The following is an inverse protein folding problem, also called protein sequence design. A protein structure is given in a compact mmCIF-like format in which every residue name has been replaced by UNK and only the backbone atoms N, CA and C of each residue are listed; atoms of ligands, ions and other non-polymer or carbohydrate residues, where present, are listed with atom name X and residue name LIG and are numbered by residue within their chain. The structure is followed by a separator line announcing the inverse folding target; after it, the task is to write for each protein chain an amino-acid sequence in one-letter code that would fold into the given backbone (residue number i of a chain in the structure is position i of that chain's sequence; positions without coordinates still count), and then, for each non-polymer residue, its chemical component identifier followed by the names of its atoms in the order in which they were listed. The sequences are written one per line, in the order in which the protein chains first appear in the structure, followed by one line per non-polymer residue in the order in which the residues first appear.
data_IF_205478969883
#
_entry.id   IF_205478969883
#
_cell.length_a   1.000
_cell.length_b   1.000
_cell.length_c   1.000
_cell.angle_alpha   90.00
_cell.angle_beta   90.00
_cell.angle_gamma   90.00
#
_symmetry.space_group_name_H-M   'P 1'
#
loop_
_entity.id
_entity.type
_entity.pdbx_description
1 polymer ?
#
# COMPACT_ATOMS: atom_id res chain seq x y z
N UNK A 1 6.88 9.00 -16.51
CA UNK A 1 6.31 8.17 -15.54
C UNK A 1 5.74 6.89 -16.29
N UNK A 2 6.18 5.81 -15.60
CA UNK A 2 5.36 4.32 -16.29
C UNK A 2 5.24 3.66 -15.42
N UNK A 3 3.90 2.72 -15.49
CA UNK A 3 3.30 1.69 -14.02
C UNK A 3 3.86 0.11 -14.29
N UNK A 4 3.83 -0.78 -13.83
CA UNK A 4 4.01 -2.11 -14.34
C UNK A 4 2.76 -2.51 -13.96
N UNK A 5 2.10 -2.64 -14.95
CA UNK A 5 0.57 -3.83 -14.89
C UNK A 5 1.02 -4.72 -14.21
N UNK A 6 0.01 -5.48 -13.51
CA UNK A 6 -0.54 -6.70 -12.92
C UNK A 6 -1.48 -7.60 -13.64
N UNK A 7 -0.93 -8.73 -13.54
CA UNK A 7 -1.44 -10.15 -14.16
C UNK A 7 -0.99 -10.20 -15.76
N UNK A 8 0.34 -9.59 -16.26
CA UNK A 8 1.04 -10.31 -17.38
C UNK A 8 2.22 -9.92 -17.14
N UNK A 9 3.20 -10.89 -17.11
CA UNK A 9 4.90 -10.37 -16.68
C UNK A 9 5.08 -9.09 -18.15
N UNK A 10 4.68 -7.65 -17.54
CA UNK A 10 5.33 -6.62 -17.95
C UNK A 10 7.12 -6.52 -18.43
N UNK A 11 7.51 -7.81 -18.63
CA UNK A 11 8.78 -7.51 -18.86
C UNK A 11 9.73 -6.20 -19.22
N UNK A 12 8.77 -5.51 -20.40
CA UNK A 12 9.18 -4.24 -20.13
C UNK A 12 9.65 -2.86 -19.06
N UNK A 13 8.50 -3.22 -18.37
CA UNK A 13 8.74 -2.29 -17.12
C UNK A 13 9.60 -2.54 -16.55
N UNK A 14 10.06 -4.04 -16.42
CA UNK A 14 10.82 -4.45 -15.08
C UNK A 14 12.19 -4.16 -15.90
N UNK A 15 12.23 -4.67 -17.69
CA UNK A 15 13.70 -3.99 -17.94
C UNK A 15 13.85 -2.29 -17.67
N UNK A 16 13.12 -1.41 -17.91
CA UNK A 16 13.10 0.19 -17.64
C UNK A 16 13.57 0.03 -16.21
N UNK A 17 12.62 -0.48 -15.42
CA UNK A 17 13.52 -0.47 -14.42
C UNK A 17 14.79 -0.42 -13.59
N UNK A 18 15.31 -2.06 -14.46
CA UNK A 18 16.60 -2.25 -13.79
C UNK A 18 17.56 -1.30 -14.53
N UNK A 19 17.47 -0.78 -15.56
CA UNK A 19 18.00 -0.23 -16.28
C UNK A 19 18.38 1.20 -16.15
N UNK A 20 16.81 1.85 -15.14
CA UNK A 20 17.10 2.95 -14.17
C UNK A 20 17.84 2.91 -12.52
N UNK A 21 17.70 1.98 -12.30
CA UNK A 21 18.70 1.33 -11.26
C UNK A 21 19.59 0.92 -11.59
N UNK A 22 20.38 0.75 -12.66
CA UNK A 22 22.23 1.00 -13.08
C UNK A 22 22.39 2.12 -13.30
N UNK A 23 21.55 2.70 -13.78
CA UNK A 23 21.61 4.36 -14.08
C UNK A 23 22.11 5.22 -12.99
N UNK A 24 21.67 5.22 -11.85
CA UNK A 24 21.27 5.92 -10.18
C UNK A 24 21.08 7.22 -10.74
N UNK A 25 20.81 7.87 -11.62
CA UNK A 25 20.34 9.26 -11.49
C UNK A 25 19.46 10.01 -11.34
N UNK A 26 18.19 8.84 -10.87
CA UNK A 26 17.04 9.31 -10.04
C UNK A 26 16.88 8.35 -8.80
N UNK A 27 15.74 8.68 -7.87
CA UNK A 27 15.37 7.71 -6.86
C UNK A 27 14.50 7.22 -7.50
N UNK A 28 13.96 5.53 -7.35
CA UNK A 28 12.82 5.48 -7.43
C UNK A 28 11.86 4.54 -6.67
N UNK A 29 10.85 4.63 -6.23
CA UNK A 29 9.03 4.76 -5.84
C UNK A 29 8.96 3.20 -5.92
N UNK A 30 9.05 2.72 -5.16
CA UNK A 30 8.14 1.14 -5.91
C UNK A 30 6.71 0.81 -4.54
N UNK A 31 6.06 0.99 -4.80
CA UNK A 31 4.46 0.14 -3.70
C UNK A 31 4.73 -1.15 -3.33
N UNK A 32 5.20 -1.84 -2.50
CA UNK A 32 6.23 -3.27 -2.78
C UNK A 32 4.89 -3.99 -2.62
N UNK A 33 3.30 -3.39 -2.08
CA UNK A 33 2.06 -4.11 -2.20
C UNK A 33 1.40 -4.49 -3.68
N UNK A 34 1.82 -3.49 -4.36
CA UNK A 34 1.10 -3.43 -6.00
C UNK A 34 -0.18 -3.30 -6.33
N UNK A 35 -1.03 -3.29 -5.02
CA UNK A 35 -2.42 -3.22 -4.46
C UNK A 35 -2.65 -2.00 -4.11
N UNK A 36 -3.86 -1.45 -4.42
CA UNK A 36 -4.49 -0.19 -3.42
C UNK A 36 -4.77 -1.14 -2.22
N UNK A 37 -3.97 -1.23 -1.29
CA UNK A 37 -4.69 -1.56 0.48
C UNK A 37 -5.68 -0.56 0.53
N UNK A 38 -7.07 -1.27 1.19
CA UNK A 38 -8.05 -0.27 1.56
C UNK A 38 -8.31 -0.50 3.09
N UNK A 39 -6.93 -1.13 3.56
CA UNK A 39 -6.98 -0.80 5.02
C UNK A 39 -5.31 -0.06 5.57
N UNK A 40 -5.39 0.52 6.59
CA UNK A 40 -4.99 1.35 7.19
C UNK A 40 -3.70 1.32 8.29
N UNK A 41 -4.68 -0.15 9.01
CA UNK A 41 -3.29 -0.76 10.51
C UNK A 41 -2.50 -1.91 9.80
N UNK A 42 -2.84 -2.56 8.20
CA UNK A 42 -2.32 -3.81 8.23
C UNK A 42 -1.49 -3.49 6.53
N UNK A 43 0.06 -3.61 6.21
CA UNK A 43 0.84 -3.65 5.37
C UNK A 43 0.28 -5.41 4.49
N UNK A 44 0.02 -5.01 3.31
CA UNK A 44 0.08 -6.21 2.29
C UNK A 44 1.21 -7.18 2.29
N UNK A 45 1.57 -8.22 1.72
CA UNK A 45 2.31 -9.02 1.70
C UNK A 45 3.21 -8.02 0.29
N UNK A 46 4.36 -8.05 0.21
CA UNK A 46 5.09 -7.84 -0.82
C UNK A 46 5.02 -8.63 -1.76
N UNK A 47 5.01 -7.67 -3.11
CA UNK A 47 5.42 -8.93 -4.74
C UNK A 47 6.90 -8.87 -4.30
N UNK A 48 7.32 -10.49 -4.40
CA UNK A 48 8.20 -10.90 -4.55
C UNK A 48 9.22 -10.45 -5.89
N UNK A 49 8.50 -10.08 -7.38
CA UNK A 49 8.95 -9.26 -8.35
C UNK A 49 10.01 -8.60 -7.84
N UNK A 50 9.67 -7.60 -7.15
CA UNK A 50 10.13 -6.35 -6.63
C UNK A 50 11.22 -6.32 -6.03
N UNK A 51 11.63 -7.16 -4.84
CA UNK A 51 12.69 -7.59 -3.98
C UNK A 51 13.28 -7.99 -5.08
N UNK A 52 13.14 -8.88 -5.98
CA UNK A 52 14.34 -9.74 -7.05
C UNK A 52 14.75 -8.96 -8.51
N UNK A 53 13.81 -8.08 -8.73
CA UNK A 53 14.65 -6.67 -9.24
C UNK A 53 15.71 -6.07 -8.76
N UNK A 54 16.03 -5.92 -7.63
CA UNK A 54 16.83 -4.68 -7.01
C UNK A 54 17.78 -5.93 -6.81
N UNK A 55 17.81 -7.14 -6.37
CA UNK A 55 19.13 -8.08 -6.58
C UNK A 55 19.80 -7.98 -8.01
N UNK A 56 18.66 -7.94 -8.97
CA UNK A 56 19.18 -7.66 -10.50
C UNK A 56 20.26 -6.97 -10.80
N UNK A 57 19.74 -5.71 -10.17
CA UNK A 57 20.06 -4.76 -10.87
C UNK A 57 21.78 -4.76 -9.80
N UNK A 58 21.50 -5.02 -8.48
CA UNK A 58 23.03 -5.31 -8.20
C UNK A 58 23.75 -5.95 -8.98
N UNK A 59 23.18 -7.45 -9.45
CA UNK A 59 24.70 -8.20 -10.11
C UNK A 59 24.72 -7.37 -11.45
N UNK A 60 23.97 -7.15 -12.18
CA UNK A 60 24.70 -5.91 -13.32
C UNK A 60 25.24 -5.33 -13.03
N UNK A 61 25.35 -4.05 -12.20
CA UNK A 61 26.04 -3.21 -11.32
C UNK A 61 27.93 -4.12 -11.21
N UNK A 62 27.91 -4.86 -10.65
CA UNK A 62 28.74 -6.23 -10.36
C UNK A 62 29.56 -6.60 -11.42
N UNK A 63 28.73 -7.04 -12.47
CA UNK A 63 29.86 -7.34 -13.71
C UNK A 63 30.24 -6.24 -14.35
N UNK A 64 29.27 -4.84 -14.65
CA UNK A 64 29.66 -4.06 -15.19
C UNK A 64 30.92 -3.17 -14.05
N UNK A 65 31.29 -3.80 -13.24
CA UNK A 65 32.59 -3.49 -12.17
C UNK A 65 31.79 -1.74 -11.94
N UNK A 66 30.96 -1.24 -11.84
CA UNK A 66 30.02 0.12 -10.89
C UNK A 66 30.27 -0.32 -9.88
N UNK A 67 31.43 0.16 -9.04
CA UNK A 67 31.31 0.38 -7.65
C UNK A 67 30.19 0.98 -6.49
N UNK A 68 28.74 1.23 -7.00
CA UNK A 68 27.89 2.12 -6.58
C UNK A 68 27.35 0.97 -5.77
N UNK A 69 26.47 2.18 -4.01
CA UNK A 69 25.42 0.99 -3.73
C UNK A 69 24.28 1.31 -4.28
N UNK A 70 23.51 0.52 -4.31
CA UNK A 70 22.01 0.48 -3.88
C UNK A 70 21.49 -0.09 -2.59
N UNK A 71 20.82 1.40 -2.85
CA UNK A 71 19.78 1.39 -1.20
C UNK A 71 18.08 1.37 -1.30
N UNK A 72 18.31 0.67 -0.31
CA UNK A 72 16.58 0.44 -0.20
C UNK A 72 16.09 1.07 0.86
N UNK A 73 15.06 2.03 0.81
CA UNK A 73 14.39 2.67 2.17
C UNK A 73 13.14 2.25 2.15
N UNK A 74 12.78 1.63 3.23
CA UNK A 74 11.21 1.55 3.72
C UNK A 74 11.00 2.41 3.79
N UNK A 75 9.75 2.97 3.23
CA UNK A 75 8.62 3.88 3.50
C UNK A 75 7.42 3.34 3.89
N UNK A 76 6.69 3.92 4.91
CA UNK A 76 5.34 3.69 5.31
C UNK A 76 4.77 4.45 5.33
N UNK A 77 3.21 4.79 5.03
CA UNK A 77 1.96 6.03 4.89
C UNK A 77 1.01 5.09 6.37
N UNK A 78 0.47 6.13 7.54
CA UNK A 78 -0.34 5.71 8.07
C UNK A 78 -1.17 6.44 8.13
N UNK A 79 -2.57 6.65 7.85
CA UNK A 79 -3.47 7.68 8.13
C UNK A 79 -4.07 7.58 9.27
N UNK A 80 -4.37 8.83 10.16
CA UNK A 80 -5.07 8.70 11.76
C UNK A 80 -5.49 10.18 11.24
N UNK A 81 -6.50 10.05 12.26
CA UNK A 81 -7.34 11.13 12.50
C UNK A 81 -6.68 12.14 13.33
N UNK A 82 -6.67 13.37 13.47
CA UNK A 82 -5.91 14.35 14.58
C UNK A 82 -6.36 14.65 15.27
N UNK A 83 -7.90 14.83 15.32
CA UNK A 83 -8.67 14.98 16.46
C UNK A 83 -9.77 13.62 16.74
N UNK A 84 -10.35 13.78 17.70
CA UNK A 84 -11.52 13.13 18.20
C UNK A 84 -12.39 12.86 17.06
N UNK A 85 -12.70 11.72 16.21
CA UNK A 85 -13.68 11.94 15.26
C UNK A 85 -15.38 11.33 15.66
N UNK A 86 -15.38 10.61 17.16
CA UNK A 86 -15.84 9.84 17.95
C UNK A 86 -18.11 10.44 17.02
N UNK A 87 -18.11 11.70 17.69
CA UNK A 87 -19.30 12.33 16.91
C UNK A 87 -19.78 12.54 15.72
N UNK A 88 -18.59 12.63 14.63
CA UNK A 88 -18.90 12.16 13.14
C UNK A 88 -18.90 11.15 13.16
N UNK A 89 -18.47 10.12 13.46
CA UNK A 89 -18.52 8.38 12.97
C UNK A 89 -19.78 8.57 13.62
N UNK A 90 -20.55 8.40 15.23
CA UNK A 90 -22.00 7.63 15.31
C UNK A 90 -22.83 8.52 14.55
N UNK A 91 -22.84 9.68 14.33
CA UNK A 91 -23.57 10.34 13.70
C UNK A 91 -23.96 9.60 12.15
N UNK A 92 -22.55 9.61 11.34
CA UNK A 92 -22.66 8.96 10.34
C UNK A 92 -23.48 7.57 9.53
N UNK A 93 -22.88 6.96 10.95
CA UNK A 93 -23.65 5.35 11.65
C UNK A 93 -24.75 5.54 11.55
N UNK A 94 -25.54 6.64 12.62
CA UNK A 94 -27.39 6.35 12.50
C UNK A 94 -27.81 6.96 11.40
N UNK A 95 -27.04 7.69 10.57
CA UNK A 95 -27.60 7.98 9.27
C UNK A 95 -27.67 6.70 8.22
N UNK A 96 -26.97 6.05 8.65
CA UNK A 96 -26.89 4.80 7.59
C UNK A 96 -27.37 4.08 7.96
N UNK A 97 -27.59 3.89 9.31
CA UNK A 97 -28.05 2.48 9.54
C UNK A 97 -29.96 3.26 9.95
N UNK A 98 -30.32 4.16 10.28
CA UNK A 98 -31.79 4.45 9.46
C UNK A 98 -32.34 4.16 8.12
N UNK A 99 -31.55 4.69 6.94
CA UNK A 99 -31.43 3.93 5.95
C UNK A 99 -31.87 2.63 5.32
N UNK A 100 -31.23 1.64 5.96
CA UNK A 100 -30.58 -0.02 5.90
C UNK A 100 -31.07 -0.84 6.76
N UNK A 101 -31.29 -0.91 7.97
CA UNK A 101 -31.65 -1.09 9.26
C UNK A 101 -32.97 -1.01 9.45
N UNK A 102 -34.14 -2.30 9.42
CA UNK A 102 -35.62 -2.25 10.49
C UNK A 102 -35.51 -1.31 11.34
N UNK A 103 -36.72 -0.75 11.60
CA UNK A 103 -36.89 0.11 12.99
C UNK A 103 -36.83 -0.87 14.15
N UNK A 104 -37.07 -2.09 14.78
CA UNK A 104 -36.29 -2.83 15.55
C UNK A 104 -34.93 -3.08 15.59
N UNK A 105 -33.87 -3.28 14.80
CA UNK A 105 -32.34 -3.00 14.97
C UNK A 105 -32.13 -2.21 15.53
N UNK A 106 -32.74 -0.43 14.65
CA UNK A 106 -32.14 0.79 15.21
C UNK A 106 -32.05 1.09 16.68
N UNK A 107 -31.36 0.57 17.38
CA UNK A 107 -30.58 0.35 19.46
C UNK A 107 -29.36 1.02 19.08
N UNK A 108 -29.84 2.36 20.74
CA UNK A 108 -28.60 2.91 20.44
C UNK A 108 -27.39 2.67 21.39
N UNK A 109 -27.13 1.23 21.41
CA UNK A 109 -25.99 0.34 22.04
C UNK A 109 -24.77 1.31 21.19
N UNK A 110 -23.49 1.28 22.08
CA UNK A 110 -22.46 1.51 21.69
C UNK A 110 -21.70 1.08 20.14
N UNK A 111 -22.33 1.97 19.07
CA UNK A 111 -22.07 1.03 17.99
C UNK A 111 -20.79 1.03 17.41
N UNK A 112 -19.74 1.95 18.48
CA UNK A 112 -18.59 1.40 18.01
C UNK A 112 -18.17 -0.27 18.50
N UNK A 113 -18.91 -0.76 19.25
CA UNK A 113 -18.21 -1.52 20.24
C UNK A 113 -19.23 -2.67 18.87
N UNK A 114 -19.67 -2.75 18.44
CA UNK A 114 -20.24 -3.79 16.90
C UNK A 114 -19.02 -3.56 15.74
N UNK A 115 -18.87 -2.20 15.67
CA UNK A 115 -17.51 -2.41 14.42
C UNK A 115 -16.41 -3.00 14.97
N UNK A 116 -16.27 -2.86 16.38
CA UNK A 116 -14.87 -3.52 16.62
C UNK A 116 -15.31 -4.80 17.11
N UNK A 117 -15.99 -5.77 17.14
CA UNK A 117 -16.38 -7.08 17.28
C UNK A 117 -16.26 -7.65 15.79
N UNK A 118 -16.54 -6.63 14.86
CA UNK A 118 -16.94 -7.87 13.61
C UNK A 118 -15.26 -7.64 12.84
N UNK A 119 -14.47 -7.61 13.52
CA UNK A 119 -13.07 -7.63 12.82
C UNK A 119 -12.48 -8.62 13.19
#
# INVERSE_FOLDING_TARGET
MYSVVRGTVDRDAFRMTRALLFKGDWPIVIFGEGEISRQNDTVMRFERGIVQMCFWALDDMEKAQVGESLYAVPVGIKYHYPRDMWNSIDTALTRLERYILPPAEQTPVERYDRLRRNR
#
